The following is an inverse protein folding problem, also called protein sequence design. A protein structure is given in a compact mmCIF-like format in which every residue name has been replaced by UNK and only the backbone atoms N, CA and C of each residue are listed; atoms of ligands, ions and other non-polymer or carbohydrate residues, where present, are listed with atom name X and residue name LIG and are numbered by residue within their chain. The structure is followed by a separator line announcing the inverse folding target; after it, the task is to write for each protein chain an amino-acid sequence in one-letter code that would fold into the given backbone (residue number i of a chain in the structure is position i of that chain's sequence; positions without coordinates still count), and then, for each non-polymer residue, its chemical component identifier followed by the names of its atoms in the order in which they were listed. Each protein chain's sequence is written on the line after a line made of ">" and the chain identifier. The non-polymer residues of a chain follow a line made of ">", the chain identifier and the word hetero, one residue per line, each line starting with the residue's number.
data_IF_070516793792
#
_entry.id   IF_070516793792
#
_cell.length_a   1.000
_cell.length_b   1.000
_cell.length_c   1.000
_cell.angle_alpha   90.00
_cell.angle_beta   90.00
_cell.angle_gamma   90.00
#
_symmetry.space_group_name_H-M   'P 1'
#
loop_
_entity.id
_entity.type
_entity.pdbx_description
1 polymer ?
#
# COMPACT_ATOMS: atom_id res chain seq x y z
N UNK A 1 62.76 33.64 -14.84
CA UNK A 1 61.88 34.80 -14.82
C UNK A 1 60.29 33.84 -14.95
N UNK A 2 59.82 33.19 -13.95
CA UNK A 2 58.52 33.78 -13.42
C UNK A 2 57.16 33.74 -14.74
N UNK A 3 56.38 32.67 -14.70
CA UNK A 3 55.04 32.59 -13.98
C UNK A 3 54.15 33.16 -15.37
N UNK A 4 53.11 32.37 -15.25
CA UNK A 4 51.36 32.23 -14.95
C UNK A 4 51.32 31.14 -15.30
N UNK A 5 50.31 30.57 -14.26
CA UNK A 5 49.08 29.11 -14.12
C UNK A 5 47.66 30.04 -14.39
N UNK A 6 47.24 29.56 -14.81
CA UNK A 6 45.61 29.62 -15.36
C UNK A 6 44.95 28.37 -15.35
N UNK A 7 44.12 28.11 -14.59
CA UNK A 7 43.15 27.00 -14.31
C UNK A 7 41.95 26.92 -14.92
N UNK A 8 41.64 26.20 -15.81
CA UNK A 8 40.19 26.25 -16.18
C UNK A 8 39.66 24.33 -16.02
N UNK A 9 38.71 24.40 -15.07
CA UNK A 9 38.04 23.27 -14.54
C UNK A 9 36.94 23.35 -15.40
N UNK A 10 36.79 22.28 -16.58
CA UNK A 10 35.17 22.37 -16.73
C UNK A 10 34.45 21.54 -16.50
N UNK A 11 33.79 21.66 -15.12
CA UNK A 11 32.84 20.37 -14.58
C UNK A 11 31.66 20.90 -15.65
N UNK A 12 30.94 19.74 -16.70
CA UNK A 12 30.29 19.93 -16.74
C UNK A 12 29.25 18.85 -16.51
N UNK A 13 27.97 18.69 -15.59
CA UNK A 13 26.89 17.90 -15.15
C UNK A 13 26.32 16.91 -16.20
N UNK A 14 26.53 15.85 -14.89
CA UNK A 14 25.81 14.48 -15.75
C UNK A 14 23.95 14.67 -15.19
N UNK A 15 23.30 14.91 -16.55
CA UNK A 15 22.04 15.59 -15.95
C UNK A 15 21.67 14.14 -16.17
N UNK A 16 20.70 12.85 -15.18
CA UNK A 16 20.43 12.12 -15.74
C UNK A 16 19.00 11.89 -15.27
N UNK A 17 18.59 11.82 -16.54
CA UNK A 17 17.32 12.24 -17.03
C UNK A 17 16.36 10.70 -16.24
N UNK A 18 15.62 11.19 -15.17
CA UNK A 18 14.81 10.14 -14.74
C UNK A 18 13.26 10.34 -15.65
N UNK A 19 13.11 9.01 -15.85
CA UNK A 19 12.10 8.74 -16.92
C UNK A 19 10.76 9.03 -15.32
N UNK A 20 10.09 10.07 -15.47
CA UNK A 20 8.97 10.23 -15.13
C UNK A 20 7.59 9.25 -15.91
N UNK A 21 7.12 7.70 -15.67
CA UNK A 21 5.93 7.97 -16.03
C UNK A 21 4.96 8.20 -15.12
N UNK A 22 4.13 8.87 -15.74
CA UNK A 22 3.16 10.18 -15.47
C UNK A 22 1.94 9.08 -16.16
N UNK A 23 1.24 8.77 -14.79
CA UNK A 23 -0.20 7.90 -14.92
C UNK A 23 -0.80 8.55 -15.34
N UNK A 24 -1.89 9.17 -16.14
CA UNK A 24 -3.21 9.56 -16.40
C UNK A 24 -4.76 9.08 -15.42
N UNK A 25 -4.59 9.86 -14.99
CA UNK A 25 -6.40 9.97 -14.17
C UNK A 25 -7.79 9.48 -15.27
N UNK A 26 -7.90 8.39 -15.59
CA UNK A 26 -9.31 8.61 -16.10
C UNK A 26 -10.58 8.42 -14.89
N UNK A 27 -11.58 9.13 -14.90
CA UNK A 27 -12.21 9.37 -14.05
C UNK A 27 -13.59 8.30 -14.21
N UNK A 28 -14.18 7.33 -13.72
CA UNK A 28 -15.07 6.88 -13.51
C UNK A 28 -15.73 5.73 -12.39
N UNK A 29 -16.89 6.68 -12.00
CA UNK A 29 -17.92 5.82 -11.17
C UNK A 29 -17.95 6.19 -10.09
N UNK A 30 -19.44 6.79 -9.91
CA UNK A 30 -19.33 6.88 -8.39
C UNK A 30 -20.61 5.64 -7.80
N UNK A 31 -20.53 5.46 -6.41
CA UNK A 31 -20.72 3.84 -6.02
C UNK A 31 -21.12 3.95 -4.66
N UNK A 32 -22.45 4.91 -4.06
CA UNK A 32 -23.17 4.86 -2.82
C UNK A 32 -24.08 3.36 -2.49
N UNK A 33 -23.43 2.87 -2.18
CA UNK A 33 -24.01 2.21 -0.55
C UNK A 33 -23.62 0.43 -0.99
N UNK A 34 -22.83 0.07 0.20
CA UNK A 34 -22.78 -1.45 0.26
C UNK A 34 -21.86 -2.24 -0.73
N UNK A 35 -21.18 -1.40 -1.41
CA UNK A 35 -20.81 -2.40 -3.12
C UNK A 35 -19.70 -3.36 -3.05
N UNK A 36 -20.24 -4.52 -3.31
CA UNK A 36 -18.71 -5.45 -3.49
C UNK A 36 -17.84 -4.83 -4.07
N UNK A 37 -16.61 -5.47 -3.72
CA UNK A 37 -15.40 -5.19 -3.67
C UNK A 37 -15.27 -5.46 -5.30
N UNK A 38 -14.85 -4.28 -6.51
CA UNK A 38 -14.22 -4.51 -7.60
C UNK A 38 -13.35 -5.39 -7.85
N UNK A 39 -13.70 -6.23 -8.95
CA UNK A 39 -12.55 -7.73 -9.56
C UNK A 39 -11.24 -6.78 -9.76
N UNK A 40 -11.52 -5.58 -10.29
CA UNK A 40 -9.92 -4.72 -10.42
C UNK A 40 -9.15 -4.75 -9.51
N UNK A 41 -7.63 -4.99 -9.53
CA UNK A 41 -7.30 -4.35 -8.80
C UNK A 41 -6.73 -2.81 -7.91
N UNK A 42 -6.89 -2.40 -7.34
CA UNK A 42 -7.57 -1.26 -6.57
C UNK A 42 -6.65 -1.14 -5.25
N UNK A 43 -6.67 0.46 -4.81
CA UNK A 43 -6.60 0.83 -3.44
C UNK A 43 -7.73 1.66 -3.18
N UNK A 44 -8.86 1.79 -2.56
CA UNK A 44 -9.59 2.50 -2.24
C UNK A 44 -9.71 2.76 -0.92
N UNK A 45 -9.35 4.28 -0.48
CA UNK A 45 -9.53 5.00 0.71
C UNK A 45 -10.84 5.83 1.06
N UNK A 46 -11.22 6.26 2.06
CA UNK A 46 -12.24 7.24 2.52
C UNK A 46 -11.97 7.63 3.43
N UNK A 47 -11.47 9.16 4.16
CA UNK A 47 -11.37 9.71 4.95
C UNK A 47 -12.65 10.56 5.60
N UNK A 48 -13.30 11.18 6.48
CA UNK A 48 -14.76 12.02 6.44
C UNK A 48 -14.65 13.42 5.64
N UNK A 49 -13.46 13.51 4.68
CA UNK A 49 -12.93 14.78 4.19
C UNK A 49 -13.19 14.90 2.70
N UNK A 50 -12.71 13.54 2.00
CA UNK A 50 -12.46 12.73 0.47
C UNK A 50 -12.74 11.29 0.52
N UNK A 51 -12.47 11.12 -0.47
CA UNK A 51 -12.15 9.68 -1.10
C UNK A 51 -11.47 9.13 -2.84
N UNK A 52 -10.66 8.12 -2.61
CA UNK A 52 -10.00 8.02 -3.94
C UNK A 52 -9.73 6.63 -3.99
N UNK A 53 -10.31 6.26 -5.55
CA UNK A 53 -9.78 4.65 -5.84
C UNK A 53 -9.00 5.04 -6.86
N UNK A 54 -7.33 4.37 -6.12
CA UNK A 54 -5.72 4.02 -7.36
C UNK A 54 -6.56 2.83 -7.67
N UNK A 55 -5.84 2.73 -9.50
CA UNK A 55 -6.01 1.80 -10.14
C UNK A 55 -4.48 0.84 -9.89
N UNK A 56 -4.50 -0.29 -9.44
CA UNK A 56 -3.27 -1.07 -9.23
C UNK A 56 -2.73 -2.32 -9.93
N UNK A 57 -3.92 -1.96 -11.50
CA UNK A 57 -3.75 -3.35 -12.27
C UNK A 57 -1.95 -3.33 -12.73
N UNK A 58 -1.49 -2.70 -13.38
CA UNK A 58 -0.38 -2.87 -13.74
C UNK A 58 0.95 -2.68 -11.90
N UNK A 59 0.45 -3.08 -11.01
CA UNK A 59 1.19 -2.79 -10.17
C UNK A 59 1.88 -4.20 -9.65
N UNK A 60 3.22 -4.47 -9.66
CA UNK A 60 4.22 -5.78 -9.87
C UNK A 60 4.95 -5.70 -8.57
N UNK A 61 4.20 -6.10 -7.42
CA UNK A 61 5.14 -6.18 -5.68
C UNK A 61 5.70 -7.32 -5.82
N UNK A 62 6.98 -6.87 -5.29
CA UNK A 62 7.81 -8.11 -5.40
C UNK A 62 8.08 -7.90 -3.50
N UNK A 63 7.72 -9.67 -2.93
CA UNK A 63 7.67 -9.35 -1.79
C UNK A 63 8.91 -9.05 -0.72
N UNK A 64 8.63 -8.56 -0.21
CA UNK A 64 9.69 -7.97 1.58
C UNK A 64 9.37 -9.03 2.65
N UNK A 65 10.53 -9.67 3.26
CA UNK A 65 10.42 -10.18 4.49
C UNK A 65 10.41 -9.22 5.93
N UNK A 66 9.31 -8.81 6.11
CA UNK A 66 9.74 -7.95 7.36
C UNK A 66 9.66 -8.87 8.70
N UNK A 67 9.70 -10.23 8.60
CA UNK A 67 9.58 -10.96 10.16
C UNK A 67 9.98 -12.58 9.41
N UNK A 68 10.01 -13.58 10.16
CA UNK A 68 10.05 -15.15 9.74
C UNK A 68 8.71 -15.57 9.46
N UNK A 69 8.79 -16.22 8.30
CA UNK A 69 7.89 -16.74 8.03
C UNK A 69 6.29 -15.73 7.21
N UNK A 70 6.67 -14.32 7.30
CA UNK A 70 5.77 -13.70 6.51
C UNK A 70 6.43 -12.28 5.68
N UNK A 71 5.40 -12.78 4.55
CA UNK A 71 5.97 -11.87 3.36
C UNK A 71 5.29 -10.31 3.55
N UNK A 72 5.39 -9.43 3.15
CA UNK A 72 4.91 -8.02 3.02
C UNK A 72 4.98 -7.32 1.68
N UNK A 73 4.36 -6.39 1.47
CA UNK A 73 4.38 -5.82 0.49
C UNK A 73 4.00 -3.90 0.70
N UNK A 74 4.44 -3.26 -0.26
CA UNK A 74 3.95 -1.95 0.04
C UNK A 74 4.46 -1.18 -1.47
N UNK A 75 3.58 -0.23 -1.63
CA UNK A 75 3.56 0.91 -2.69
C UNK A 75 3.16 2.27 -2.46
N UNK A 76 3.73 3.35 -2.92
CA UNK A 76 3.50 4.77 -2.95
C UNK A 76 2.82 5.31 -4.26
N UNK A 77 1.20 5.67 -4.08
CA UNK A 77 0.41 6.38 -5.07
C UNK A 77 1.41 7.42 -5.70
N UNK A 78 1.46 7.42 -7.14
CA UNK A 78 2.42 8.92 -7.78
C UNK A 78 0.64 10.01 -7.29
N UNK A 79 0.08 9.24 -7.16
CA UNK A 79 -1.42 10.70 -7.83
C UNK A 79 -1.68 10.82 -6.02
N UNK A 80 -1.73 10.70 -5.16
CA UNK A 80 -1.86 11.16 -4.13
C UNK A 80 -1.12 11.14 -2.67
N UNK A 81 0.35 10.15 -2.96
CA UNK A 81 1.26 9.90 -2.07
C UNK A 81 0.88 9.38 -0.84
N UNK A 82 -0.42 8.41 -0.90
CA UNK A 82 -0.44 7.53 -0.11
C UNK A 82 0.27 6.33 -0.54
N UNK A 83 1.15 6.26 0.65
CA UNK A 83 1.67 4.59 0.98
C UNK A 83 0.87 3.30 1.93
N UNK A 84 0.72 2.36 1.27
CA UNK A 84 0.36 1.44 2.68
C UNK A 84 1.69 0.32 2.46
N UNK A 85 1.33 -0.23 3.50
CA UNK A 85 1.72 -1.79 3.94
C UNK A 85 0.59 -2.77 4.19
N UNK A 86 1.16 -4.17 3.42
CA UNK A 86 0.12 -5.09 3.41
C UNK A 86 1.06 -6.43 3.69
N UNK A 87 1.24 -7.20 4.86
CA UNK A 87 1.64 -8.48 5.07
C UNK A 87 0.33 -9.66 4.82
N UNK A 88 1.36 -10.95 4.72
CA UNK A 88 0.74 -12.27 4.41
C UNK A 88 1.35 -13.40 4.94
N UNK A 89 1.35 -14.43 4.53
CA UNK A 89 1.97 -15.72 4.85
C UNK A 89 3.31 -16.21 4.06
N UNK A 90 4.12 -16.26 4.20
CA UNK A 90 5.31 -16.28 3.11
C UNK A 90 5.17 -17.83 2.19
N UNK A 91 4.04 -19.14 3.29
CA UNK A 91 4.30 -20.24 2.57
C UNK A 91 2.91 -20.32 1.62
N UNK A 92 2.86 -20.52 0.41
CA UNK A 92 1.53 -20.77 -0.14
C UNK A 92 0.70 -21.58 0.13
N UNK A 93 0.64 -22.77 0.91
CA UNK A 93 -0.26 -23.85 1.56
C UNK A 93 -1.05 -22.94 2.88
N UNK A 94 -0.53 -21.43 3.39
CA UNK A 94 -1.23 -20.85 4.30
C UNK A 94 -2.03 -19.81 3.79
N UNK A 95 -1.76 -19.39 2.47
CA UNK A 95 -2.74 -18.50 2.00
C UNK A 95 -4.18 -18.86 2.00
N UNK A 96 -4.72 -20.17 1.30
CA UNK A 96 -6.14 -20.48 1.02
C UNK A 96 -6.32 -20.95 2.00
N UNK A 97 -6.53 -21.04 3.69
CA UNK A 97 -6.52 -21.67 4.60
C UNK A 97 -8.13 -20.73 5.18
N UNK A 98 -9.56 -21.95 5.01
CA UNK A 98 -10.56 -21.47 5.80
C UNK A 98 -10.68 -20.43 6.95
N UNK A 99 -9.76 -21.03 7.81
CA UNK A 99 -9.25 -19.42 8.76
C UNK A 99 -8.75 -18.20 8.95
N UNK A 100 -8.50 -18.17 7.70
CA UNK A 100 -7.80 -16.80 7.20
C UNK A 100 -9.30 -15.73 6.42
N UNK A 101 -10.50 -16.37 6.56
CA UNK A 101 -11.81 -15.09 6.26
C UNK A 101 -11.87 -14.62 7.50
N UNK A 102 -11.01 -13.64 8.10
CA UNK A 102 -11.26 -12.98 9.61
C UNK A 102 -11.13 -11.49 9.27
N UNK A 103 -11.65 -11.03 10.58
CA UNK A 103 -11.03 -9.83 10.30
C UNK A 103 -9.54 -9.67 11.59
N UNK A 104 -8.40 -9.03 11.09
CA UNK A 104 -7.54 -8.95 11.77
C UNK A 104 -6.98 -7.42 12.14
N UNK A 105 -6.64 -7.19 13.17
CA UNK A 105 -6.08 -5.88 13.63
C UNK A 105 -5.29 -4.70 12.72
N UNK A 106 -6.07 -3.56 12.89
CA UNK A 106 -4.72 -2.88 12.35
C UNK A 106 -3.22 -2.47 13.09
N UNK A 107 -2.13 -2.29 12.51
CA UNK A 107 -0.95 -2.07 12.93
C UNK A 107 -0.38 -0.31 12.15
N UNK A 108 0.58 -0.22 13.45
CA UNK A 108 1.14 1.23 12.96
C UNK A 108 2.28 1.33 11.99
N UNK A 109 2.50 2.20 11.07
CA UNK A 109 2.46 2.43 9.68
C UNK A 109 3.56 1.85 10.06
N UNK A 110 4.08 0.68 8.98
CA UNK A 110 5.50 -0.32 8.45
C UNK A 110 5.96 -1.53 9.94
N UNK A 111 4.79 -1.31 10.65
CA UNK A 111 4.98 -2.58 11.95
C UNK A 111 4.63 -3.88 11.30
N UNK A 112 4.29 -4.07 10.00
CA UNK A 112 3.42 -5.30 9.72
C UNK A 112 4.20 -6.54 9.73
N UNK A 113 4.47 -7.65 10.61
CA UNK A 113 5.40 -8.00 11.13
C UNK A 113 4.44 -9.56 11.50
N UNK A 114 3.28 -10.10 11.35
CA UNK A 114 2.16 -10.97 11.46
C UNK A 114 1.50 -10.77 9.79
N UNK A 115 0.87 -11.64 9.70
CA UNK A 115 0.67 -12.34 8.57
C UNK A 115 -0.71 -11.70 8.65
N UNK A 116 -1.73 -10.69 7.39
CA UNK A 116 -2.81 -9.68 6.87
C UNK A 116 -2.88 -8.56 7.83
N UNK A 117 -1.88 -8.55 8.39
CA UNK A 117 -1.91 -6.84 8.60
C UNK A 117 -2.07 -5.75 7.84
N UNK A 118 -2.27 -4.75 7.77
CA UNK A 118 -2.79 -3.47 7.02
C UNK A 118 -2.16 -2.65 7.69
N UNK A 119 -1.54 -1.56 6.96
CA UNK A 119 -1.04 -0.06 7.84
C UNK A 119 -0.72 0.78 6.27
N UNK A 120 -1.43 2.13 6.73
CA UNK A 120 -1.14 3.00 5.39
C UNK A 120 -0.78 4.91 6.15
N UNK A 121 -0.28 5.57 5.47
CA UNK A 121 0.40 7.02 5.68
C UNK A 121 -0.52 7.70 4.07
N UNK A 122 -1.42 8.33 4.29
CA UNK A 122 -2.56 8.85 3.55
C UNK A 122 -2.32 10.71 3.27
N UNK A 123 -2.50 11.34 2.63
CA UNK A 123 -2.42 12.52 2.73
C UNK A 123 -3.86 12.79 3.67
N UNK A 124 -3.84 14.23 4.43
CA UNK A 124 -5.18 14.32 5.26
C UNK A 124 -6.29 14.84 4.05
N UNK A 125 -6.03 15.47 3.18
CA UNK A 125 -6.93 16.18 2.22
C UNK A 125 -6.26 15.86 0.66
N UNK A 126 -6.81 16.21 -0.46
CA UNK A 126 -6.80 16.06 -1.84
C UNK A 126 -5.46 16.93 -1.87
N UNK A 127 -4.27 16.83 -2.37
CA UNK A 127 -3.57 17.61 -2.64
C UNK A 127 -2.52 18.30 -1.22
N UNK A 128 -2.37 17.72 0.35
CA UNK A 128 -2.28 18.15 1.21
C UNK A 128 -1.01 17.75 1.93
N UNK A 129 0.26 18.47 2.07
CA UNK A 129 1.42 18.06 2.66
C UNK A 129 1.15 17.06 4.03
N UNK A 130 0.40 17.44 4.40
CA UNK A 130 -0.14 16.59 5.89
C UNK A 130 -0.08 15.03 5.58
N UNK A 131 0.11 14.33 6.66
CA UNK A 131 -0.26 12.82 6.63
C UNK A 131 -1.17 12.48 7.93
N UNK A 132 -2.30 11.24 8.08
CA UNK A 132 -2.83 10.61 7.86
C UNK A 132 -1.88 9.58 8.49
N UNK A 133 -1.43 8.83 9.63
CA UNK A 133 -1.01 7.56 9.73
C UNK A 133 -1.65 7.37 10.47
N UNK A 134 -1.58 5.36 10.25
CA UNK A 134 -2.32 4.51 10.73
C UNK A 134 -2.20 3.92 12.13
N UNK A 135 -2.96 4.29 13.36
CA UNK A 135 -2.75 3.54 14.40
C UNK A 135 -3.15 1.73 14.43
N UNK A 136 -1.99 1.17 15.53
CA UNK A 136 -2.60 -0.07 15.80
C UNK A 136 -3.67 0.00 17.07
N UNK A 137 -4.62 -0.98 16.49
CA UNK A 137 -5.80 -1.51 17.03
C UNK A 137 -6.08 -2.72 17.03
N UNK A 138 -6.26 -3.60 17.63
CA UNK A 138 -6.80 -4.91 17.78
C UNK A 138 -8.56 -5.31 18.26
N UNK A 139 -9.21 -3.85 18.09
CA UNK A 139 -10.85 -4.13 18.24
C UNK A 139 -11.20 -4.81 17.06
N UNK A 140 -12.63 -5.51 17.18
CA UNK A 140 -13.17 -5.69 16.19
C UNK A 140 -13.64 -4.24 15.00
N UNK A 141 -14.00 -3.52 16.06
CA UNK A 141 -14.60 -1.90 14.85
C UNK A 141 -13.10 -1.48 14.44
N UNK A 142 -11.99 -1.24 14.40
CA UNK A 142 -11.08 -1.33 13.38
C UNK A 142 -10.14 -1.89 13.15
N UNK A 143 -9.93 -2.87 12.11
CA UNK A 143 -9.71 -3.69 11.44
C UNK A 143 -9.21 -4.32 9.96
N UNK A 144 -8.62 -5.11 9.60
CA UNK A 144 -8.61 -5.59 7.99
C UNK A 144 -8.78 -6.90 8.12
N UNK A 145 -10.10 -6.85 7.00
CA UNK A 145 -11.09 -8.39 6.84
C UNK A 145 -10.42 -8.63 5.59
N UNK A 146 -10.53 -10.24 5.50
CA UNK A 146 -9.41 -10.32 4.51
C UNK A 146 -11.18 -11.48 4.17
N UNK A 147 -11.75 -10.95 2.49
CA UNK A 147 -12.84 -11.55 1.80
C UNK A 147 -12.71 -12.34 1.39
N UNK A 148 -11.45 -12.29 0.36
CA UNK A 148 -11.46 -13.48 -0.32
C UNK A 148 -9.72 -13.51 -0.65
N UNK A 149 -9.25 -14.61 -1.36
CA UNK A 149 -7.80 -14.97 -1.66
C UNK A 149 -8.65 -15.73 -2.98
N UNK A 150 -7.52 -15.38 -4.10
CA UNK A 150 -7.99 -16.76 -5.14
C UNK A 150 -6.36 -16.96 -5.69
N UNK A 151 -6.17 -18.06 -5.81
CA UNK A 151 -4.69 -18.31 -6.65
C UNK A 151 -5.15 -17.81 -7.89
N UNK A 152 -4.18 -17.70 -8.44
CA UNK A 152 -4.30 -16.71 -9.64
C UNK A 152 -3.11 -16.98 -10.54
N UNK A 153 -2.41 -18.90 -10.33
CA UNK A 153 -0.97 -18.69 -11.10
C UNK A 153 -0.04 -18.88 -10.29
N UNK A 154 1.42 -19.01 -11.21
CA UNK A 154 2.45 -19.27 -10.74
C UNK A 154 3.74 -18.86 -11.11
N UNK A 155 4.72 -17.78 -10.86
CA UNK A 155 5.80 -17.52 -11.62
C UNK A 155 7.39 -18.52 -11.22
N UNK A 156 7.93 -18.95 -11.94
CA UNK A 156 9.35 -19.65 -10.88
C UNK A 156 8.72 -20.12 -9.73
N UNK A 157 9.73 -19.37 -8.47
CA UNK A 157 9.60 -19.94 -7.45
C UNK A 157 8.19 -19.53 -6.27
N UNK A 158 7.41 -18.90 -7.31
CA UNK A 158 6.62 -18.76 -6.21
C UNK A 158 4.94 -18.35 -6.90
N UNK A 159 3.98 -18.76 -5.97
CA UNK A 159 2.58 -19.13 -6.11
C UNK A 159 1.90 -17.89 -5.83
N UNK A 160 0.84 -17.49 -6.84
CA UNK A 160 0.81 -16.25 -6.82
C UNK A 160 -1.34 -16.30 -6.52
N UNK A 161 -1.41 -15.08 -5.64
CA UNK A 161 -2.43 -14.97 -5.32
C UNK A 161 -3.15 -13.77 -5.66
N UNK A 162 -4.35 -13.38 -6.07
CA UNK A 162 -5.23 -12.35 -5.36
C UNK A 162 -6.03 -12.40 -4.15
N UNK A 163 -5.69 -11.41 -3.20
CA UNK A 163 -5.94 -10.97 -1.86
C UNK A 163 -7.32 -9.40 -2.25
N UNK A 164 -8.45 -9.53 -1.39
CA UNK A 164 -9.41 -8.92 -1.62
C UNK A 164 -9.66 -8.66 0.09
N UNK A 165 -9.47 -7.27 0.92
CA UNK A 165 -9.80 -6.86 1.93
C UNK A 165 -10.55 -5.69 1.78
N UNK A 166 -11.33 -5.80 2.80
CA UNK A 166 -11.90 -4.30 3.23
C UNK A 166 -11.26 -3.87 4.80
N UNK A 167 -11.05 -2.70 4.74
CA UNK A 167 -10.67 -2.03 6.55
C UNK A 167 -11.16 -0.78 6.90
N UNK A 168 -11.07 -0.86 7.93
CA UNK A 168 -11.44 0.31 8.80
C UNK A 168 -10.80 0.80 9.84
N UNK A 169 -10.58 1.84 10.08
CA UNK A 169 -8.98 2.18 10.94
C UNK A 169 -9.16 3.65 11.31
N UNK A 170 -8.30 3.90 12.31
CA UNK A 170 -7.66 5.02 13.40
C UNK A 170 -6.82 5.73 12.82
N UNK A 171 -6.83 6.63 12.23
CA UNK A 171 -5.32 7.27 11.93
C UNK A 171 -4.89 9.01 12.92
N UNK A 172 -4.07 9.35 13.33
CA UNK A 172 -3.69 10.26 13.35
C UNK A 172 -2.83 11.45 12.56
N UNK A 173 -3.35 12.45 12.66
CA UNK A 173 -2.67 13.57 11.84
C UNK A 173 -1.09 13.74 12.60
N UNK A 174 0.04 14.01 11.26
CA UNK A 174 1.12 14.01 11.74
C UNK A 174 1.61 15.10 12.45
N UNK A 175 0.83 16.50 11.71
CA UNK A 175 0.91 17.34 12.81
C UNK A 175 0.48 17.97 13.74
N UNK A 176 -0.16 17.42 14.06
CA UNK A 176 -1.41 16.92 15.32
C UNK A 176 -1.71 15.48 16.10
N UNK A 177 -0.94 14.68 16.57
CA UNK A 177 -1.71 13.74 16.64
C UNK A 177 -2.66 13.54 17.86
N UNK A 178 -2.68 14.57 18.52
CA UNK A 178 -4.46 14.51 19.12
C UNK A 178 -5.99 14.49 17.97
N UNK A 179 -5.28 15.12 16.83
CA UNK A 179 -6.55 14.80 15.50
C UNK A 179 -6.47 13.13 14.86
N UNK A 180 -7.56 12.61 15.47
CA UNK A 180 -7.44 11.12 14.84
C UNK A 180 -9.11 11.54 14.17
N UNK A 181 -8.49 10.94 12.83
CA UNK A 181 -9.71 10.41 12.01
C UNK A 181 -9.48 9.03 11.21
N UNK A 182 -11.04 8.45 11.20
CA UNK A 182 -11.18 7.58 10.88
C UNK A 182 -11.59 7.63 8.83
N UNK A 183 -10.47 6.20 8.69
CA UNK A 183 -10.13 5.98 7.47
C UNK A 183 -10.30 4.16 7.22
N UNK A 184 -11.51 4.71 5.91
CA UNK A 184 -12.60 3.19 5.43
C UNK A 184 -12.05 2.81 4.25
N UNK A 185 -12.03 1.76 3.82
CA UNK A 185 -11.41 1.46 2.29
C UNK A 185 -11.87 -0.25 1.98
N UNK A 186 -10.83 -0.58 0.61
CA UNK A 186 -10.70 -1.27 0.47
C UNK A 186 -9.44 -2.12 -0.67
N UNK A 187 -8.98 -2.81 -0.50
CA UNK A 187 -7.70 -2.97 -1.98
C UNK A 187 -8.14 -4.57 -2.19
N UNK A 188 -7.70 -4.39 -3.46
CA UNK A 188 -7.56 -6.01 -4.10
C UNK A 188 -5.91 -6.11 -4.83
N UNK A 189 -5.26 -7.03 -4.49
CA UNK A 189 -3.48 -6.69 -4.53
C UNK A 189 -3.56 -8.48 -5.12
N UNK A 190 -2.49 -8.25 -6.43
CA UNK A 190 -1.77 -9.41 -6.60
C UNK A 190 -0.68 -9.47 -5.65
N UNK A 191 -0.37 -10.53 -5.00
CA UNK A 191 0.94 -10.81 -4.24
C UNK A 191 1.38 -12.15 -4.28
N UNK A 192 2.60 -12.28 -4.50
CA UNK A 192 3.84 -13.43 -4.28
C UNK A 192 3.89 -14.39 -2.95
N UNK A 193 3.43 -15.70 -3.05
CA UNK A 193 3.83 -16.34 -1.73
C UNK A 193 5.37 -17.18 -2.29
N UNK A 194 5.95 -17.45 -1.56
CA UNK A 194 6.88 -19.15 -1.62
C UNK A 194 6.01 -20.59 -1.97
N UNK A 195 6.37 -20.79 -3.17
CA UNK A 195 5.87 -21.93 -4.29
C UNK A 195 6.42 -23.04 -3.04
N UNK A 196 5.45 -23.80 -2.53
CA UNK A 196 5.40 -25.10 -1.68
C UNK A 196 4.20 -26.15 -2.60
#
# INVERSE_FOLDING_TARGET
>A
MKTLKILSYLLLSFVGLTAMIACSSEEEGDDTNGGSVNNSLHLKFKTPDWERTINCEHLDLMPMNPAEGVYAVSATSASTNETFYFSYPQDSSDMNQVSNYKKYGIVGYGDNDQPFQFSQKLPDNQGSNDRLISLADNSTTYYNEVEKIEYAGHEANYSIFKVKCKYNMRTYLLSNEATIKDVSGTFHFKIRTTRN
#
